data_IF_563322213332
#
_entry.id   IF_563322213332
#
_cell.length_a   1.000
_cell.length_b   1.000
_cell.length_c   1.000
_cell.angle_alpha   90.00
_cell.angle_beta   90.00
_cell.angle_gamma   90.00
#
_symmetry.space_group_name_H-M   'P 1'
#
loop_
_entity.id
_entity.type
_entity.pdbx_description
1 polymer ?
#
# COMPACT_ATOMS: atom_id res chain seq x y z
N UNK A 1 7.61 46.96 -26.51
CA UNK A 1 8.18 46.40 -25.31
C UNK A 1 6.82 45.87 -24.36
N UNK A 2 6.93 44.73 -24.62
CA UNK A 2 5.75 43.69 -24.43
C UNK A 2 5.71 43.50 -22.67
N UNK A 3 4.39 43.78 -22.10
CA UNK A 3 3.88 43.76 -20.73
C UNK A 3 3.57 41.74 -20.97
N UNK A 4 4.35 41.44 -20.20
CA UNK A 4 4.24 40.02 -20.03
C UNK A 4 3.91 39.97 -18.69
N UNK A 5 2.37 39.26 -18.74
CA UNK A 5 1.35 38.76 -17.02
C UNK A 5 2.37 37.83 -16.50
N UNK A 6 2.76 38.11 -14.87
CA UNK A 6 2.75 36.81 -14.42
C UNK A 6 1.58 36.78 -13.80
N UNK A 7 1.02 35.24 -14.69
CA UNK A 7 -0.63 34.58 -14.22
C UNK A 7 0.17 33.89 -13.41
N UNK A 8 -0.29 33.95 -11.84
CA UNK A 8 -0.15 32.93 -10.93
C UNK A 8 -1.04 31.44 -11.17
N UNK A 9 -0.20 30.55 -11.78
CA UNK A 9 -1.06 29.36 -11.94
C UNK A 9 -1.26 28.52 -10.91
N UNK A 10 -2.38 28.77 -10.11
CA UNK A 10 -2.97 27.52 -8.81
C UNK A 10 -3.07 26.45 -10.01
N UNK A 11 -2.52 25.73 -9.83
CA UNK A 11 -2.89 24.27 -11.00
C UNK A 11 -2.96 23.34 -9.25
N UNK A 12 -4.55 23.50 -9.53
CA UNK A 12 -5.39 22.77 -8.86
C UNK A 12 -5.29 21.68 -8.90
N UNK A 13 -5.12 20.59 -8.25
CA UNK A 13 -5.41 19.48 -7.24
C UNK A 13 -7.21 18.90 -8.32
N UNK A 14 -6.77 18.43 -10.14
CA UNK A 14 -7.76 17.54 -10.62
C UNK A 14 -7.07 16.74 -11.30
N UNK A 15 -6.09 16.10 -11.14
CA UNK A 15 -5.42 14.81 -11.84
C UNK A 15 -5.75 13.46 -10.73
N UNK A 16 -5.68 14.04 -9.04
CA UNK A 16 -6.09 12.34 -8.56
C UNK A 16 -7.64 11.55 -8.48
N UNK A 17 -8.58 12.25 -9.09
CA UNK A 17 -9.94 11.17 -9.22
C UNK A 17 -9.89 10.45 -10.65
N UNK A 18 -8.98 10.74 -11.69
CA UNK A 18 -9.33 9.65 -12.50
C UNK A 18 -7.83 8.47 -12.32
N UNK A 19 -6.98 8.11 -11.42
CA UNK A 19 -6.55 7.28 -11.20
C UNK A 19 -7.02 6.35 -10.38
N UNK A 20 -7.77 7.06 -9.49
CA UNK A 20 -8.93 6.27 -7.72
C UNK A 20 -9.24 5.32 -8.51
N UNK A 21 -9.81 5.15 -10.49
CA UNK A 21 -10.95 4.25 -10.57
C UNK A 21 -10.26 2.54 -11.21
N UNK A 22 -8.85 2.78 -11.02
CA UNK A 22 -7.95 1.86 -11.71
C UNK A 22 -8.17 0.78 -10.57
N UNK A 23 -8.15 1.09 -9.66
CA UNK A 23 -8.42 0.12 -8.45
C UNK A 23 -9.87 -0.70 -8.43
N UNK A 24 -10.77 -0.89 -9.08
CA UNK A 24 -12.17 -1.38 -8.88
C UNK A 24 -11.55 -2.97 -8.45
N UNK A 25 -11.53 -2.76 -7.58
CA UNK A 25 -11.04 -4.68 -6.71
C UNK A 25 -12.93 -5.84 -7.08
N UNK A 26 -12.57 -7.03 -8.16
CA UNK A 26 -13.42 -7.34 -8.00
C UNK A 26 -14.07 -8.09 -6.67
N UNK A 27 -15.64 -8.08 -6.71
CA UNK A 27 -16.38 -8.15 -5.68
C UNK A 27 -17.07 -9.89 -5.47
N UNK A 28 -16.09 -10.99 -6.10
CA UNK A 28 -16.04 -11.90 -5.84
C UNK A 28 -14.28 -12.32 -5.02
N UNK A 29 -14.35 -13.10 -4.25
CA UNK A 29 -13.23 -14.15 -3.41
C UNK A 29 -12.57 -15.22 -4.79
N UNK A 30 -11.56 -14.37 -4.87
CA UNK A 30 -10.69 -15.03 -5.63
C UNK A 30 -9.50 -16.06 -5.12
N UNK A 31 -9.15 -16.94 -6.05
CA UNK A 31 -8.29 -17.57 -5.26
C UNK A 31 -6.93 -17.70 -5.85
N UNK A 32 -5.72 -17.08 -5.12
CA UNK A 32 -4.72 -16.72 -5.74
C UNK A 32 -3.25 -17.66 -5.61
N UNK A 33 -2.48 -17.65 -5.96
CA UNK A 33 -0.91 -18.02 -5.63
C UNK A 33 -0.41 -17.74 -4.22
N UNK A 34 0.09 -18.44 -3.27
CA UNK A 34 0.56 -17.67 -1.81
C UNK A 34 1.82 -17.14 -2.22
N UNK A 35 1.79 -15.14 -2.06
CA UNK A 35 2.81 -14.75 -2.37
C UNK A 35 4.24 -15.05 -2.06
N UNK A 36 4.33 -16.32 -1.18
CA UNK A 36 5.49 -16.54 -0.29
C UNK A 36 5.73 -18.07 -0.44
N UNK A 37 5.03 -18.90 -0.31
CA UNK A 37 4.99 -20.19 -0.11
C UNK A 37 4.42 -20.77 -2.21
N UNK A 38 5.48 -21.46 -2.66
CA UNK A 38 5.22 -22.12 -3.66
C UNK A 38 4.27 -23.23 -3.80
N UNK A 39 3.53 -23.16 -4.49
CA UNK A 39 2.33 -24.58 -5.28
C UNK A 39 1.87 -24.34 -4.15
N UNK A 40 1.31 -23.10 -3.42
CA UNK A 40 0.39 -22.87 -2.17
C UNK A 40 -0.93 -21.90 -2.66
N UNK A 41 -1.61 -22.67 -2.98
CA UNK A 41 -3.21 -21.31 -2.94
C UNK A 41 -3.53 -20.69 -1.92
N UNK A 42 -4.24 -19.55 -2.13
CA UNK A 42 -4.67 -18.77 -0.37
C UNK A 42 -5.93 -18.36 -1.55
N UNK A 43 -6.87 -17.90 -0.45
CA UNK A 43 -8.34 -17.31 -0.66
C UNK A 43 -7.83 -15.74 -0.51
N UNK A 44 -8.14 -14.39 -1.33
CA UNK A 44 -7.56 -13.63 -1.68
C UNK A 44 -9.07 -12.42 -0.67
N UNK A 45 -8.04 -12.02 0.50
CA UNK A 45 -8.62 -11.82 1.39
C UNK A 45 -8.98 -10.16 1.28
N UNK A 46 -8.39 -9.35 0.32
CA UNK A 46 -8.60 -7.85 -0.27
C UNK A 46 -9.96 -7.39 -0.26
N UNK A 47 -10.76 -9.09 -1.20
CA UNK A 47 -11.87 -8.87 -2.05
C UNK A 47 -12.83 -9.25 -1.16
N UNK A 48 -12.65 -9.44 0.39
CA UNK A 48 -13.37 -9.38 1.29
C UNK A 48 -14.22 -7.97 2.20
N UNK A 49 -15.54 -7.72 1.75
CA UNK A 49 -16.06 -6.32 2.49
C UNK A 49 -15.58 -6.01 4.07
N UNK A 50 -15.18 -6.97 4.81
CA UNK A 50 -14.90 -7.26 6.06
C UNK A 50 -13.82 -6.88 6.53
N UNK A 51 -12.72 -7.48 5.85
CA UNK A 51 -11.54 -6.97 5.34
C UNK A 51 -10.44 -5.44 6.23
N UNK A 52 -9.75 -5.79 6.66
CA UNK A 52 -9.33 -4.17 7.34
C UNK A 52 -7.48 -4.37 6.88
N UNK A 53 -7.06 -3.12 7.46
CA UNK A 53 -5.57 -2.90 7.09
C UNK A 53 -5.26 -2.27 7.73
N UNK A 54 -3.85 -2.18 9.05
CA UNK A 54 -3.23 -1.30 10.05
C UNK A 54 -2.69 -1.00 9.31
N UNK A 55 -1.96 0.58 9.96
CA UNK A 55 -1.24 1.91 9.63
C UNK A 55 -1.23 2.44 11.02
N UNK A 56 0.40 2.61 11.50
CA UNK A 56 0.10 3.28 12.86
C UNK A 56 -0.54 3.57 13.72
N UNK A 57 -1.06 1.96 13.85
CA UNK A 57 -2.11 1.68 15.28
C UNK A 57 -3.64 2.05 14.34
N UNK A 58 -3.61 2.77 13.37
CA UNK A 58 -4.99 2.98 13.01
C UNK A 58 -5.56 2.01 12.29
N UNK A 59 -6.97 1.27 12.44
CA UNK A 59 -7.64 0.48 11.73
C UNK A 59 -7.98 1.15 10.50
N UNK A 60 -8.02 0.57 9.50
CA UNK A 60 -8.57 0.78 7.88
C UNK A 60 -9.44 0.00 7.78
N UNK A 61 -10.76 -0.11 7.47
CA UNK A 61 -11.88 -0.53 7.00
C UNK A 61 -13.56 -0.65 7.59
N UNK A 62 -13.93 -1.05 6.86
CA UNK A 62 -15.60 -1.48 7.18
C UNK A 62 -16.22 -2.18 8.47
N UNK A 63 -16.79 -1.58 9.46
CA UNK A 63 -17.36 -2.58 10.11
C UNK A 63 -18.70 -2.03 10.96
N UNK A 64 -20.02 -2.80 11.83
CA UNK A 64 -20.93 -2.43 11.73
C UNK A 64 -20.78 -1.14 12.96
N UNK A 65 -20.03 -0.92 13.40
CA UNK A 65 -19.67 -0.14 14.41
C UNK A 65 -18.24 0.95 14.07
N UNK A 66 -18.25 1.96 13.81
CA UNK A 66 -16.57 2.88 13.78
C UNK A 66 -16.65 4.38 14.42
N UNK A 67 -15.38 4.40 14.66
CA UNK A 67 -14.93 5.47 15.42
C UNK A 67 -13.82 6.49 14.71
N UNK A 68 -14.02 7.32 14.17
CA UNK A 68 -13.50 7.95 13.35
C UNK A 68 -12.59 9.53 14.24
N UNK A 69 -11.74 9.48 14.81
CA UNK A 69 -11.31 10.62 15.54
C UNK A 69 -10.07 11.44 14.65
N UNK A 70 -9.19 12.54 15.72
CA UNK A 70 -8.51 12.96 14.99
C UNK A 70 -7.51 12.50 14.00
N UNK A 71 -6.61 11.22 14.76
CA UNK A 71 -6.21 10.97 13.81
C UNK A 71 -6.53 10.18 12.67
N UNK A 72 -7.54 10.16 12.16
CA UNK A 72 -7.78 10.02 10.67
C UNK A 72 -7.65 10.92 9.80
N UNK A 73 -7.98 12.13 10.32
CA UNK A 73 -8.52 13.29 9.32
C UNK A 73 -7.86 13.80 8.52
N UNK A 74 -6.13 13.35 8.82
CA UNK A 74 -4.56 13.39 7.46
C UNK A 74 -4.91 12.56 6.49
N UNK A 75 -5.83 11.42 7.13
CA UNK A 75 -5.73 10.84 5.96
C UNK A 75 -7.32 10.87 5.14
N UNK A 76 -8.31 10.60 5.87
CA UNK A 76 -9.33 10.89 5.07
C UNK A 76 -10.29 12.16 5.58
N UNK A 77 -10.93 13.09 4.71
CA UNK A 77 -11.46 14.00 5.32
C UNK A 77 -12.49 13.65 5.81
N UNK A 78 -12.83 14.25 6.91
CA UNK A 78 -13.99 14.55 7.49
C UNK A 78 -15.26 14.44 6.68
N UNK A 79 -15.27 15.51 5.77
CA UNK A 79 -16.62 15.42 4.98
C UNK A 79 -16.81 14.21 4.09
N UNK A 80 -15.75 13.46 3.82
CA UNK A 80 -16.07 12.52 3.11
C UNK A 80 -17.02 11.05 3.75
N UNK A 81 -16.58 10.99 5.59
CA UNK A 81 -17.49 10.66 6.22
C UNK A 81 -18.41 11.02 6.32
N UNK A 82 -18.52 11.82 6.99
CA UNK A 82 -20.07 13.38 7.20
C UNK A 82 -21.27 12.78 6.43
N UNK A 83 -20.48 12.65 5.16
CA UNK A 83 -21.35 12.48 3.53
C UNK A 83 -22.04 11.26 3.70
N UNK A 84 -21.65 10.35 4.46
CA UNK A 84 -22.39 8.92 4.10
C UNK A 84 -23.64 8.82 4.64
N UNK A 85 -24.56 8.73 3.26
CA UNK A 85 -26.08 8.70 3.63
C UNK A 85 -26.89 7.36 4.04
N UNK A 86 -25.88 6.51 3.98
CA UNK A 86 -26.88 4.87 4.12
C UNK A 86 -26.87 4.79 5.29
N UNK A 87 -26.02 5.35 6.60
CA UNK A 87 -25.33 4.47 7.37
C UNK A 87 -26.86 4.43 8.34
N UNK A 88 -26.86 3.93 9.20
CA UNK A 88 -28.34 3.62 10.44
C UNK A 88 -28.12 4.71 11.05
N UNK A 89 -26.87 5.14 11.86
CA UNK A 89 -26.50 6.15 12.60
C UNK A 89 -25.31 6.70 12.59
N UNK A 90 -25.46 8.44 12.02
CA UNK A 90 -24.13 9.13 11.97
C UNK A 90 -24.51 10.35 12.84
N UNK A 91 -22.74 10.27 13.35
CA UNK A 91 -23.14 11.40 14.95
C UNK A 91 -21.33 12.04 15.09
N UNK A 92 -21.49 13.19 14.81
CA UNK A 92 -20.49 14.00 15.29
C UNK A 92 -20.18 14.03 16.54
N UNK A 93 -19.58 13.87 17.27
CA UNK A 93 -19.63 13.92 19.20
C UNK A 93 -18.60 15.29 19.03
N UNK A 94 -19.13 15.91 20.18
CA UNK A 94 -18.75 16.95 20.99
C UNK A 94 -16.96 17.30 21.22
N UNK A 95 -15.87 16.05 20.57
CA UNK A 95 -14.33 16.28 20.66
C UNK A 95 -13.86 15.85 19.16
N UNK A 96 -15.07 16.52 18.33
CA UNK A 96 -14.89 16.05 17.06
C UNK A 96 -14.82 14.70 16.63
N UNK A 97 -14.85 14.07 17.31
CA UNK A 97 -15.28 12.32 16.77
C UNK A 97 -16.31 11.86 16.06
N UNK A 98 -16.34 11.47 14.93
CA UNK A 98 -17.48 10.90 14.01
C UNK A 98 -17.71 9.65 14.56
N UNK A 99 -18.98 9.15 15.06
CA UNK A 99 -19.48 7.89 15.03
C UNK A 99 -19.96 7.22 14.05
N UNK A 100 -19.96 6.18 13.11
CA UNK A 100 -21.14 5.82 12.01
C UNK A 100 -21.45 4.37 12.23
N UNK A 101 -22.43 4.11 12.33
CA UNK A 101 -22.61 2.35 12.15
C UNK A 101 -23.67 2.21 11.30
N UNK A 102 -23.49 1.07 10.92
CA UNK A 102 -24.00 0.58 9.67
C UNK A 102 -24.84 -0.28 9.61
N UNK A 103 -25.49 -0.57 10.55
CA UNK A 103 -26.50 -1.35 11.02
C UNK A 103 -26.47 -1.37 12.13
N UNK A 104 -28.04 -1.90 12.95
CA UNK A 104 -28.44 -1.98 14.07
C UNK A 104 -27.79 -3.02 14.80
N UNK A 105 -27.43 -3.86 14.67
CA UNK A 105 -27.50 -4.85 15.10
C UNK A 105 -25.59 -5.64 14.04
N UNK A 106 -24.84 -5.95 15.40
CA UNK A 106 -23.60 -6.50 15.22
C UNK A 106 -24.17 -8.59 14.01
N UNK A 107 -25.19 -8.85 14.26
CA UNK A 107 -25.74 -10.45 14.26
C UNK A 107 -25.96 -10.03 12.75
N UNK A 108 -25.78 -8.94 11.74
CA UNK A 108 -26.43 -8.93 10.19
C UNK A 108 -25.31 -9.18 9.22
N UNK A 109 -24.14 -9.88 10.03
CA UNK A 109 -22.68 -9.88 9.44
C UNK A 109 -23.20 -10.58 7.78
N UNK A 110 -23.94 -12.08 7.66
CA UNK A 110 -24.31 -12.40 7.08
C UNK A 110 -25.43 -12.18 5.69
N UNK A 111 -26.35 -11.08 6.32
CA UNK A 111 -26.92 -9.99 5.53
C UNK A 111 -26.02 -9.70 4.36
N UNK A 112 -26.44 -10.10 2.83
CA UNK A 112 -26.21 -9.44 1.63
C UNK A 112 -25.84 -7.63 1.47
N UNK A 113 -27.38 -7.21 2.25
CA UNK A 113 -27.89 -5.95 2.49
C UNK A 113 -26.31 -5.39 3.17
N UNK A 114 -26.05 -5.73 4.45
CA UNK A 114 -24.76 -5.02 5.29
C UNK A 114 -23.60 -5.00 4.21
N UNK A 115 -23.19 -6.46 3.80
CA UNK A 115 -21.77 -6.47 2.80
C UNK A 115 -21.65 -5.10 1.66
N UNK A 116 -23.10 -5.10 0.78
CA UNK A 116 -22.98 -3.97 0.36
C UNK A 116 -22.80 -2.28 0.66
N UNK A 117 -23.57 -2.29 1.95
CA UNK A 117 -23.13 -1.36 2.92
C UNK A 117 -21.59 -0.81 3.38
N UNK A 118 -21.13 -1.85 3.88
CA UNK A 118 -19.15 -2.32 3.94
C UNK A 118 -18.39 -1.53 2.63
N UNK A 119 -18.77 -2.06 1.30
CA UNK A 119 -18.43 -1.66 0.02
C UNK A 119 -18.87 -0.16 -0.08
N UNK A 120 -20.46 0.08 -0.30
CA UNK A 120 -20.47 1.49 -0.50
C UNK A 120 -19.80 2.75 0.71
N UNK A 121 -19.58 2.28 1.97
CA UNK A 121 -18.68 3.15 2.79
C UNK A 121 -17.30 3.05 2.39
N UNK A 122 -16.78 2.03 2.03
CA UNK A 122 -15.12 2.05 1.79
C UNK A 122 -14.89 2.45 0.29
N UNK A 123 -15.73 2.52 -0.77
CA UNK A 123 -15.60 3.61 -2.23
C UNK A 123 -16.05 4.96 -1.91
N UNK A 124 -16.95 5.28 -0.63
CA UNK A 124 -17.36 6.27 -0.60
C UNK A 124 -16.76 7.17 0.51
N UNK A 125 -15.59 6.52 0.84
CA UNK A 125 -14.79 7.09 1.89
C UNK A 125 -13.32 7.24 1.25
N UNK A 126 -12.94 6.28 0.37
CA UNK A 126 -11.77 5.79 -0.10
C UNK A 126 -10.62 5.59 0.99
N UNK A 127 -11.06 5.00 1.90
CA UNK A 127 -10.53 4.07 3.34
C UNK A 127 -9.72 3.21 3.20
N UNK A 128 -9.91 2.32 1.94
CA UNK A 128 -9.23 1.65 0.78
C UNK A 128 -8.14 1.82 0.15
N UNK A 129 -8.52 2.68 -0.48
CA UNK A 129 -7.18 3.30 -1.46
C UNK A 129 -6.19 3.94 -0.54
N UNK A 130 -6.69 4.68 0.44
CA UNK A 130 -5.51 5.05 1.93
C UNK A 130 -5.12 4.68 2.11
N UNK A 131 -5.55 2.93 2.57
CA UNK A 131 -4.99 1.86 3.46
C UNK A 131 -3.85 1.56 2.23
N UNK A 132 -4.31 1.26 1.19
CA UNK A 132 -3.13 0.42 0.29
C UNK A 132 -2.02 1.44 -0.36
N UNK A 133 -2.26 2.69 -0.39
CA UNK A 133 -0.96 4.04 -0.56
C UNK A 133 -0.09 4.17 0.74
N UNK A 134 -0.58 3.85 1.79
CA UNK A 134 -0.16 3.99 3.22
C UNK A 134 0.62 2.53 3.21
N UNK A 135 0.30 1.77 2.93
CA UNK A 135 1.50 -0.02 3.15
C UNK A 135 2.78 0.34 1.94
N UNK A 136 1.96 0.88 0.85
CA UNK A 136 3.30 0.97 -0.15
C UNK A 136 4.43 1.75 -0.16
N UNK A 137 3.88 2.83 0.51
CA UNK A 137 4.59 4.13 0.84
C UNK A 137 5.47 3.52 2.08
N UNK A 138 5.24 3.06 3.05
CA UNK A 138 5.85 2.52 3.92
C UNK A 138 7.04 1.09 4.02
N UNK A 139 5.88 0.42 2.68
CA UNK A 139 7.40 -0.62 1.91
C UNK A 139 8.50 0.09 0.63
N UNK A 140 8.18 1.24 0.29
CA UNK A 140 9.29 2.06 -0.43
C UNK A 140 9.94 2.75 0.21
N UNK A 141 9.72 3.50 1.45
CA UNK A 141 10.38 4.43 2.42
C UNK A 141 11.25 3.17 2.82
N UNK A 142 10.82 2.29 3.60
CA UNK A 142 11.57 1.16 4.02
C UNK A 142 12.91 0.93 3.06
N UNK A 143 12.99 0.75 1.91
CA UNK A 143 13.94 0.34 0.97
C UNK A 143 15.05 2.01 0.95
N UNK A 144 14.47 3.23 1.15
CA UNK A 144 15.37 4.36 1.13
C UNK A 144 16.20 4.13 2.44
N UNK A 145 15.81 3.85 3.28
CA UNK A 145 16.65 3.75 4.89
C UNK A 145 16.89 2.50 5.21
N UNK A 146 17.05 1.60 4.06
CA UNK A 146 17.77 0.22 4.09
C UNK A 146 19.30 0.84 4.31
N UNK A 147 19.80 -0.17 5.25
CA UNK A 147 20.94 -0.50 5.51
C UNK A 147 21.77 -1.95 4.75
N UNK A 148 21.01 -2.63 3.57
CA UNK A 148 20.71 -4.29 3.15
C UNK A 148 21.72 -4.41 3.45
N UNK A 149 22.29 -5.97 3.55
CA UNK A 149 23.40 -7.05 3.53
C UNK A 149 23.27 -7.49 2.18
N UNK A 150 22.15 -7.47 1.23
CA UNK A 150 21.73 -8.22 -0.15
C UNK A 150 20.55 -6.93 -0.78
N UNK A 151 21.10 -6.94 -2.10
CA UNK A 151 19.84 -6.00 -3.13
C UNK A 151 19.74 -7.15 -3.87
N UNK A 152 18.67 -7.11 -3.99
CA UNK A 152 18.03 -7.97 -5.79
C UNK A 152 17.61 -6.69 -6.68
N UNK A 153 18.41 -6.28 -7.79
CA UNK A 153 18.38 -5.56 -8.61
C UNK A 153 17.66 -6.16 -10.00
N UNK A 154 16.62 -5.38 -10.58
CA UNK A 154 16.33 -5.24 -11.85
C UNK A 154 15.96 -4.79 -13.20
N UNK A 155 15.73 -5.00 -14.39
CA UNK A 155 15.88 -3.72 -15.44
C UNK A 155 16.84 -3.29 -15.53
N UNK A 156 17.42 -1.85 -15.38
CA UNK A 156 18.04 -0.77 -15.39
C UNK A 156 19.37 -1.29 -14.78
N UNK A 157 19.72 -2.24 -14.53
CA UNK A 157 20.62 -2.96 -13.42
C UNK A 157 21.43 -4.10 -14.45
N UNK A 158 20.69 -5.12 -15.21
CA UNK A 158 20.99 -6.18 -15.85
C UNK A 158 21.02 -6.14 -17.40
N UNK A 159 22.17 -5.27 -17.13
CA UNK A 159 22.84 -5.17 -18.58
C UNK A 159 23.82 -6.21 -19.23
N UNK A 160 23.97 -7.13 -18.68
CA UNK A 160 24.94 -8.32 -18.98
C UNK A 160 24.30 -9.79 -19.63
N UNK A 161 22.54 -9.33 -19.69
CA UNK A 161 21.67 -10.28 -19.99
C UNK A 161 21.22 -11.16 -18.84
N UNK A 162 21.14 -10.88 -18.02
CA UNK A 162 20.02 -11.14 -16.86
C UNK A 162 19.03 -10.76 -16.71
N UNK A 163 17.99 -11.16 -16.04
CA UNK A 163 16.97 -10.48 -15.49
C UNK A 163 16.80 -10.28 -14.23
N UNK A 164 17.90 -10.60 -13.24
CA UNK A 164 18.34 -10.17 -11.96
C UNK A 164 19.68 -9.79 -11.79
N UNK A 165 19.86 -8.68 -11.20
CA UNK A 165 21.25 -8.94 -10.28
C UNK A 165 21.04 -8.79 -8.95
N UNK A 166 21.96 -9.95 -8.41
CA UNK A 166 22.39 -9.93 -6.62
C UNK A 166 23.72 -9.04 -6.56
N UNK A 167 23.29 -8.24 -6.03
CA UNK A 167 24.29 -7.90 -4.86
C UNK A 167 24.79 -8.21 -3.30
N UNK A 168 26.12 -8.51 -2.94
CA UNK A 168 26.31 -8.45 -1.73
C UNK A 168 27.27 -8.10 -1.32
N UNK A 169 27.24 -7.83 0.22
CA UNK A 169 28.23 -6.87 0.82
C UNK A 169 29.15 -7.61 1.67
N UNK A 170 30.35 -7.61 1.69
CA UNK A 170 30.81 -8.51 2.50
C UNK A 170 32.09 -8.01 3.47
N UNK A 171 32.64 -8.12 4.26
CA UNK A 171 33.66 -7.47 5.42
C UNK A 171 34.90 -8.18 4.88
N UNK A 172 36.04 -8.18 5.35
CA UNK A 172 37.68 -9.18 4.97
C UNK A 172 37.44 -9.87 5.79
N UNK A 173 36.24 -10.37 6.45
CA UNK A 173 36.10 -11.79 6.98
C UNK A 173 35.13 -12.63 6.10
N UNK A 174 34.86 -11.93 4.90
CA UNK A 174 34.20 -12.70 4.29
C UNK A 174 32.89 -12.83 4.68
N UNK A 175 32.49 -12.17 5.32
CA UNK A 175 30.85 -12.54 6.24
C UNK A 175 30.00 -11.40 5.53
N UNK A 176 28.89 -11.92 5.25
CA UNK A 176 27.94 -10.82 4.91
C UNK A 176 27.28 -10.06 5.67
N UNK A 177 27.09 -8.74 5.80
CA UNK A 177 26.95 -8.01 6.51
C UNK A 177 26.41 -6.31 5.84
N UNK A 178 25.63 -5.57 6.73
CA UNK A 178 25.23 -4.02 6.08
C UNK A 178 25.86 -3.62 5.01
N UNK A 179 25.09 -2.64 3.89
CA UNK A 179 26.40 -2.25 3.43
C UNK A 179 27.33 -1.29 3.65
N UNK A 180 26.91 -0.11 4.79
CA UNK A 180 27.41 0.64 5.61
C UNK A 180 29.00 -0.12 6.51
N UNK A 181 28.56 -1.43 6.74
CA UNK A 181 30.26 -1.93 7.14
C UNK A 181 31.19 -3.04 6.36
N UNK A 182 30.39 -2.72 5.04
CA UNK A 182 30.82 -3.43 3.72
C UNK A 182 32.56 -2.52 3.39
N UNK A 183 33.57 -4.19 3.17
CA UNK A 183 34.77 -3.86 2.70
C UNK A 183 35.03 -3.91 1.14
N UNK A 184 33.91 -5.38 0.12
CA UNK A 184 33.71 -5.65 -0.81
C UNK A 184 32.63 -5.65 -0.79
N UNK A 185 32.27 -5.42 -2.69
CA UNK A 185 30.80 -5.88 -2.77
C UNK A 185 30.98 -7.12 -4.45
N UNK A 186 30.00 -7.70 -4.16
CA UNK A 186 30.16 -9.11 -5.54
C UNK A 186 28.53 -8.47 -5.99
N UNK A 187 28.97 -8.94 -7.15
CA UNK A 187 27.51 -8.47 -8.11
C UNK A 187 27.61 -9.84 -8.81
N UNK A 188 26.27 -10.55 -9.25
CA UNK A 188 26.23 -11.59 -10.54
C UNK A 188 24.50 -10.96 -10.89
N UNK A 189 24.50 -11.23 -12.45
CA UNK A 189 23.27 -11.25 -12.91
C UNK A 189 23.08 -13.11 -12.82
N UNK A 190 21.68 -12.92 -12.91
CA UNK A 190 21.05 -14.67 -13.45
C UNK A 190 20.41 -14.58 -14.05
N UNK A 191 20.34 -15.37 -14.96
CA UNK A 191 18.90 -15.41 -15.87
C UNK A 191 17.90 -16.41 -15.41
N UNK A 192 16.96 -16.87 -16.21
CA UNK A 192 15.40 -17.09 -16.12
C UNK A 192 15.11 -18.21 -15.31
N UNK A 193 16.63 -19.24 -15.70
CA UNK A 193 16.49 -20.55 -15.03
C UNK A 193 17.64 -20.28 -13.93
N UNK A 194 18.03 -19.22 -13.59
CA UNK A 194 18.72 -19.20 -12.17
C UNK A 194 20.65 -19.27 -12.46
N UNK A 195 20.77 -19.35 -13.49
CA UNK A 195 21.77 -19.25 -13.86
C UNK A 195 23.14 -18.41 -13.98
N UNK A 196 24.15 -18.09 -13.39
CA UNK A 196 24.91 -16.65 -13.25
C UNK A 196 25.28 -16.37 -14.81
N UNK A 197 24.63 -15.57 -15.47
CA UNK A 197 25.52 -15.16 -16.63
C UNK A 197 26.64 -14.19 -16.90
N UNK A 198 27.00 -13.61 -15.20
CA UNK A 198 28.02 -12.34 -15.12
C UNK A 198 27.85 -12.25 -13.61
N UNK A 199 29.38 -12.08 -13.46
CA UNK A 199 29.94 -11.97 -12.39
C UNK A 199 31.02 -10.17 -12.34
N UNK A 200 30.88 -10.17 -10.96
CA UNK A 200 31.74 -8.62 -10.53
C UNK A 200 32.40 -8.44 -9.05
N UNK A 201 33.45 -8.63 -8.64
CA UNK A 201 33.84 -8.34 -7.41
C UNK A 201 34.57 -7.14 -7.49
N UNK A 202 34.29 -6.01 -6.39
CA UNK A 202 35.29 -5.23 -6.54
C UNK A 202 35.12 -4.61 -4.78
N UNK A 203 36.43 -4.18 -4.77
CA UNK A 203 36.28 -3.29 -2.76
C UNK A 203 36.08 -1.96 -2.80
N UNK A 204 35.37 -1.79 -1.99
CA UNK A 204 34.83 -0.22 -1.73
C UNK A 204 36.55 0.48 -0.50
#
# INVERSE_FOLDING_TARGET
>A
MRLRKGTVAVIQLALSWRMAFRWMIPRSSSIIPHPTIKNTMVVDTEKLPGHSHFYNDLWFGAHWMMWFGKSYYKYIPRSAILSFKNAFRLLELSNETIFVQLTPSIWEYDNSEYRKLQWDFREQTGIEVVAHELLHDDDENRIVDADPSVEILTEAYCIHGGIRLLRYYYNEGRQVVPRSEATTVLNYEVDRDGRVVWEEVYRL
#
